data_IF_157937947168
#
_entry.id   IF_157937947168
#
_cell.length_a   1.000
_cell.length_b   1.000
_cell.length_c   1.000
_cell.angle_alpha   90.00
_cell.angle_beta   90.00
_cell.angle_gamma   90.00
#
_symmetry.space_group_name_H-M   'P 1'
#
loop_
_entity.id
_entity.type
_entity.pdbx_description
1 polymer ?
#
# COMPACT_ATOMS: atom_id res chain seq x y z
N UNK A 1 -19.71 -8.43 -4.08
CA UNK A 1 -18.38 -9.20 -3.01
C UNK A 1 -17.97 -7.95 -2.56
N UNK A 2 -17.21 -8.12 -1.22
CA UNK A 2 -16.37 -6.79 -0.59
C UNK A 2 -15.27 -6.86 -1.28
N UNK A 3 -14.76 -5.85 -1.98
CA UNK A 3 -12.93 -6.36 -2.35
C UNK A 3 -12.41 -6.74 -1.36
N UNK A 4 -11.28 -7.54 -1.13
CA UNK A 4 -10.35 -7.78 0.31
C UNK A 4 -9.20 -6.41 0.22
N UNK A 5 -8.89 -6.44 1.31
CA UNK A 5 -7.92 -5.14 1.74
C UNK A 5 -6.59 -4.91 0.78
N UNK A 6 -6.52 -6.10 -0.23
CA UNK A 6 -4.79 -6.52 -1.07
C UNK A 6 -5.57 -6.08 -2.25
N UNK A 7 -7.01 -6.05 -2.85
CA UNK A 7 -6.87 -6.40 -3.88
C UNK A 7 -6.78 -4.92 -4.72
N UNK A 8 -6.39 -4.51 -6.26
CA UNK A 8 -6.50 -3.42 -6.91
C UNK A 8 -7.69 -2.92 -6.62
N UNK A 9 -7.77 -1.24 -6.68
CA UNK A 9 -8.33 -0.51 -6.52
C UNK A 9 -9.39 -0.42 -5.09
N UNK A 10 -9.00 -1.29 -3.91
CA UNK A 10 -9.14 -1.23 -2.79
C UNK A 10 -8.70 0.27 -2.35
N UNK A 11 -9.38 1.00 -1.97
CA UNK A 11 -9.23 2.24 -0.97
C UNK A 11 -9.11 2.47 0.47
N UNK A 12 -8.52 2.68 1.28
CA UNK A 12 -8.60 2.37 2.62
C UNK A 12 -8.88 3.38 2.88
N UNK A 13 -9.56 3.46 4.54
CA UNK A 13 -9.87 4.86 5.00
C UNK A 13 -8.95 6.40 5.20
N UNK A 14 -7.61 6.40 4.61
CA UNK A 14 -7.33 7.81 4.16
C UNK A 14 -6.68 8.06 2.94
N UNK A 15 -7.46 7.56 2.08
CA UNK A 15 -7.18 7.39 0.94
C UNK A 15 -5.67 6.91 0.13
N UNK A 16 -5.82 6.11 0.44
CA UNK A 16 -4.17 5.06 0.09
C UNK A 16 -4.89 3.87 -1.31
N UNK A 17 -4.93 4.02 -2.74
CA UNK A 17 -5.41 3.35 -3.29
C UNK A 17 -4.19 1.90 -3.83
N UNK A 18 -4.86 0.75 -3.31
CA UNK A 18 -4.23 -0.34 -3.99
C UNK A 18 -3.73 -0.52 -5.04
N UNK A 19 -2.60 0.06 -5.76
CA UNK A 19 -2.65 -0.48 -7.42
C UNK A 19 -2.20 -2.46 -8.15
N UNK A 20 -1.37 -2.96 -7.45
CA UNK A 20 -0.41 -3.73 -7.48
C UNK A 20 -0.23 -4.21 -6.67
N UNK A 21 -0.45 -6.12 -6.69
CA UNK A 21 1.17 -6.57 -5.85
C UNK A 21 2.13 -6.97 -6.67
N UNK A 22 2.70 -7.16 -5.93
CA UNK A 22 4.28 -7.34 -6.37
C UNK A 22 4.99 -8.71 -6.01
N UNK A 23 6.13 -9.20 -6.71
CA UNK A 23 6.93 -10.56 -6.07
C UNK A 23 7.69 -10.05 -4.46
N UNK A 24 7.96 -9.19 -4.70
CA UNK A 24 8.95 -8.87 -3.92
C UNK A 24 8.55 -9.08 -2.27
N UNK A 25 9.57 -9.82 -1.37
CA UNK A 25 9.13 -9.98 0.11
C UNK A 25 8.59 -8.71 0.87
N UNK A 26 7.70 -8.81 1.70
CA UNK A 26 7.75 -7.70 2.59
C UNK A 26 8.18 -8.00 3.81
N UNK A 27 8.42 -7.33 4.65
CA UNK A 27 9.07 -7.44 6.11
C UNK A 27 8.60 -8.28 7.18
N UNK A 28 7.11 -8.47 6.92
CA UNK A 28 6.66 -8.94 7.88
C UNK A 28 6.08 -10.12 7.42
N UNK A 29 5.81 -11.13 8.42
CA UNK A 29 5.55 -12.74 8.03
C UNK A 29 5.21 -13.26 6.82
N UNK A 30 6.24 -13.38 5.66
CA UNK A 30 6.09 -13.72 4.87
C UNK A 30 4.85 -13.32 3.81
N UNK A 31 4.90 -11.34 4.06
CA UNK A 31 4.20 -10.75 3.10
C UNK A 31 4.79 -10.51 2.39
N UNK A 32 3.97 -10.01 0.89
CA UNK A 32 4.46 -9.52 -0.04
C UNK A 32 4.13 -8.43 -0.07
N UNK A 33 4.93 -7.30 -0.64
CA UNK A 33 5.08 -5.86 -1.23
C UNK A 33 3.78 -5.35 -2.50
N UNK A 34 2.74 -4.40 -1.76
CA UNK A 34 1.80 -4.14 -2.52
C UNK A 34 2.40 -2.60 -3.19
N UNK A 35 1.89 -2.22 -3.91
CA UNK A 35 2.12 -0.98 -4.49
C UNK A 35 0.99 -0.18 -4.20
N UNK A 36 1.09 1.18 -3.53
CA UNK A 36 -0.49 2.16 -2.87
C UNK A 36 -0.29 3.32 -3.51
N UNK A 37 -1.17 4.26 -4.27
CA UNK A 37 -1.36 5.11 -4.29
C UNK A 37 -1.79 6.44 -3.57
N UNK A 38 -1.10 7.43 -3.18
CA UNK A 38 -2.18 8.27 -2.24
C UNK A 38 -3.24 9.22 -3.58
N UNK A 39 -4.38 9.29 -3.39
CA UNK A 39 -5.71 10.41 -4.33
C UNK A 39 -5.13 11.36 -3.62
N UNK A 40 -4.32 11.81 -2.53
CA UNK A 40 -4.17 13.22 -2.33
C UNK A 40 -3.06 13.47 -3.20
N UNK A 41 -1.53 13.31 -3.20
CA UNK A 41 -0.61 13.65 -3.75
C UNK A 41 0.34 12.92 -4.77
N UNK A 42 -0.74 12.29 -4.72
CA UNK A 42 -0.29 10.65 -6.21
C UNK A 42 1.25 10.28 -5.66
N UNK A 43 1.50 10.36 -4.05
CA UNK A 43 2.97 9.98 -4.35
C UNK A 43 2.49 7.85 -4.20
N UNK A 44 3.28 7.16 -4.58
CA UNK A 44 3.61 5.72 -4.94
C UNK A 44 4.44 5.07 -4.27
N UNK A 45 4.40 4.31 -3.34
CA UNK A 45 5.13 3.46 -2.70
C UNK A 45 4.69 2.20 -2.08
N UNK A 46 5.82 1.42 -2.02
CA UNK A 46 5.56 -0.22 -1.18
C UNK A 46 4.64 0.10 0.70
N UNK A 47 3.86 -1.66 0.62
CA UNK A 47 3.80 -1.57 2.21
C UNK A 47 3.29 -3.21 2.08
N UNK A 48 3.17 -3.49 3.43
CA UNK A 48 2.79 -5.02 3.60
C UNK A 48 1.36 -5.60 3.38
N UNK A 49 0.73 -6.27 2.66
CA UNK A 49 -1.00 -6.51 2.77
C UNK A 49 -1.07 -6.36 4.37
N UNK A 50 -0.86 -6.92 5.30
CA UNK A 50 -1.02 -6.46 6.34
C UNK A 50 -1.36 -5.38 7.06
N UNK A 51 -0.59 -4.07 6.15
CA UNK A 51 -0.64 -2.79 6.36
C UNK A 51 -1.70 -2.38 5.90
N UNK A 52 -2.35 -2.57 5.13
CA UNK A 52 -3.31 -1.67 3.75
C UNK A 52 -4.28 -0.86 4.53
N UNK A 53 -5.18 -1.83 5.09
CA UNK A 53 -6.36 -1.41 5.80
C UNK A 53 -6.29 -0.21 6.64
N UNK A 54 -4.76 0.49 7.28
CA UNK A 54 -4.74 1.31 8.07
C UNK A 54 -3.85 2.13 7.59
N UNK A 55 -3.15 1.60 6.39
CA UNK A 55 -1.94 2.73 5.85
C UNK A 55 -2.24 4.33 5.60
N UNK A 56 -1.21 5.12 6.21
CA UNK A 56 -1.36 6.56 5.67
C UNK A 56 -0.16 7.16 4.50
N UNK A 57 -0.33 8.02 4.07
CA UNK A 57 0.34 8.50 3.03
C UNK A 57 1.78 8.86 3.68
N UNK A 58 3.45 8.72 3.11
CA UNK A 58 4.60 9.03 3.81
C UNK A 58 4.62 10.23 3.38
N UNK A 59 3.89 10.89 2.26
CA UNK A 59 4.44 12.23 1.70
C UNK A 59 3.65 13.20 2.45
N UNK A 60 2.19 13.15 2.78
CA UNK A 60 1.34 14.30 3.39
C UNK A 60 1.37 14.23 4.85
N UNK A 61 2.07 12.96 5.30
CA UNK A 61 0.86 12.82 6.66
C UNK A 61 2.10 11.72 7.48
N UNK A 62 3.23 12.02 7.29
CA UNK A 62 4.32 11.38 7.83
C UNK A 62 3.95 9.75 8.35
N UNK A 63 3.46 9.47 7.70
CA UNK A 63 3.00 7.91 7.05
C UNK A 63 4.63 7.20 7.06
N UNK A 64 4.29 5.93 7.32
CA UNK A 64 5.68 5.07 7.75
C UNK A 64 6.10 5.18 5.98
N UNK A 65 7.63 5.34 5.67
CA UNK A 65 8.01 5.35 4.12
C UNK A 65 7.72 3.96 3.59
N UNK A 66 7.76 3.89 2.61
CA UNK A 66 7.27 2.91 1.62
C UNK A 66 8.20 1.73 1.29
N UNK A 67 8.35 0.28 1.41
CA UNK A 67 9.42 -0.71 1.02
C UNK A 67 9.40 -0.36 0.11
N UNK A 68 10.48 -1.11 -0.65
CA UNK A 68 11.25 -1.30 -1.83
C UNK A 68 10.62 -1.92 -2.62
N UNK A 69 10.50 -1.83 -3.88
CA UNK A 69 10.02 -2.59 -4.58
C UNK A 69 10.12 -2.16 -6.37
N UNK A 70 10.30 -3.70 -7.72
CA UNK A 70 11.12 -2.72 -8.91
C UNK A 70 9.75 -2.09 -9.50
N UNK A 71 9.96 -1.18 -9.97
CA UNK A 71 9.19 -0.21 -10.71
C UNK A 71 8.56 -1.15 -11.59
#
# INVERSE_FOLDING_TARGET
>A
MLKGTTEPGYVNRNDQMVLRKTDEPGTDHLQKVYVLRCLECEHEYGANGSDIHARRCPACDSGRPGLAYAA
#
